data_IF_809768761799
#
_entry.id   IF_809768761799
#
_cell.length_a   1.000
_cell.length_b   1.000
_cell.length_c   1.000
_cell.angle_alpha   90.00
_cell.angle_beta   90.00
_cell.angle_gamma   90.00
#
_symmetry.space_group_name_H-M   'P 1'
#
loop_
_entity.id
_entity.type
_entity.pdbx_description
1 polymer ?
#
# COMPACT_ATOMS: atom_id res chain seq x y z
N UNK A 1 -3.86 5.50 7.33
CA UNK A 1 -2.69 6.01 7.13
C UNK A 1 -1.53 5.43 6.11
N UNK A 2 -1.31 4.55 6.90
CA UNK A 2 -0.05 3.74 5.98
C UNK A 2 -0.58 2.98 4.56
N UNK A 3 -1.43 2.71 4.10
CA UNK A 3 -2.42 2.82 3.12
C UNK A 3 -2.39 3.44 2.00
N UNK A 4 -3.21 4.58 2.65
CA UNK A 4 -3.19 5.87 1.53
C UNK A 4 -1.54 6.50 1.26
N UNK A 5 -0.59 6.51 2.25
CA UNK A 5 -0.02 6.63 1.98
C UNK A 5 1.25 5.30 0.74
N UNK A 6 1.15 4.53 1.13
CA UNK A 6 1.31 3.60 0.29
C UNK A 6 1.02 3.64 -0.93
N UNK A 7 -0.31 3.85 -1.47
CA UNK A 7 -1.20 4.10 -2.85
C UNK A 7 -0.45 5.40 -3.52
N UNK A 8 -0.10 6.62 -2.84
CA UNK A 8 0.43 7.56 -3.24
C UNK A 8 1.38 6.83 -3.96
N UNK A 9 2.83 6.62 -3.14
CA UNK A 9 3.69 6.47 -3.30
C UNK A 9 3.86 5.28 -5.01
N UNK A 10 2.75 4.08 -4.90
CA UNK A 10 2.59 3.39 -5.73
C UNK A 10 2.51 4.02 -7.03
N UNK A 11 1.67 4.99 -7.26
CA UNK A 11 0.97 5.66 -8.04
C UNK A 11 2.04 6.31 -8.55
N UNK A 12 3.28 7.40 -7.71
CA UNK A 12 4.36 7.78 -7.89
C UNK A 12 5.22 6.87 -8.84
N UNK A 13 5.58 5.59 -7.90
CA UNK A 13 6.42 4.43 -9.05
C UNK A 13 5.84 4.42 -10.29
N UNK A 14 4.35 4.28 -10.17
CA UNK A 14 4.12 3.58 -11.55
C UNK A 14 3.93 4.75 -12.57
N UNK A 15 3.59 5.93 -12.37
CA UNK A 15 4.18 7.29 -13.49
C UNK A 15 5.19 7.58 -13.63
N UNK A 16 6.45 7.02 -12.43
CA UNK A 16 7.83 7.21 -13.06
C UNK A 16 8.63 5.77 -13.54
N UNK A 17 7.84 5.00 -13.70
CA UNK A 17 8.35 4.05 -14.79
C UNK A 17 7.54 3.87 -16.43
N UNK A 18 6.54 4.83 -16.20
CA UNK A 18 5.60 4.91 -17.88
C UNK A 18 6.55 6.03 -18.48
N UNK A 19 6.77 7.63 -17.65
CA UNK A 19 7.66 8.41 -18.28
C UNK A 19 9.52 7.57 -18.48
N UNK A 20 9.45 6.94 -18.13
CA UNK A 20 11.15 5.97 -17.99
C UNK A 20 11.01 5.01 -19.60
N UNK A 21 9.92 4.81 -19.15
CA UNK A 21 9.64 3.65 -20.60
C UNK A 21 9.19 5.07 -21.80
N UNK A 22 8.75 5.85 -21.88
CA UNK A 22 8.82 6.53 -23.24
C UNK A 22 9.77 7.33 -23.45
N UNK A 23 11.08 7.71 -22.67
CA UNK A 23 12.41 7.90 -22.85
C UNK A 23 13.10 7.34 -23.59
N UNK A 24 13.32 7.94 -25.02
CA UNK A 24 14.10 7.49 -25.19
C UNK A 24 15.17 7.61 -25.50
N UNK A 25 15.92 8.93 -24.79
CA UNK A 25 17.07 9.50 -24.28
C UNK A 25 17.70 9.42 -23.45
N UNK A 26 18.99 10.30 -22.75
CA UNK A 26 19.65 10.13 -21.23
C UNK A 26 18.15 10.35 -20.16
N UNK A 27 18.83 9.51 -19.47
CA UNK A 27 17.53 9.79 -18.46
C UNK A 27 18.43 10.50 -16.78
N UNK A 28 18.03 11.15 -16.18
CA UNK A 28 18.91 11.92 -14.85
C UNK A 28 18.14 11.88 -13.83
N UNK A 29 18.74 11.52 -12.85
CA UNK A 29 18.17 11.52 -11.31
C UNK A 29 18.46 12.76 -10.73
N UNK A 30 18.10 13.20 -9.75
CA UNK A 30 18.01 14.23 -8.69
C UNK A 30 18.36 13.65 -7.74
N UNK A 31 19.93 13.87 -7.34
CA UNK A 31 20.32 13.21 -5.73
C UNK A 31 20.60 14.08 -4.76
N UNK A 32 19.74 14.98 -3.81
CA UNK A 32 20.24 16.39 -3.28
C UNK A 32 20.11 17.29 -4.07
N UNK A 33 21.26 18.01 -4.54
CA UNK A 33 20.93 19.46 -5.82
C UNK A 33 21.69 19.21 -6.58
N UNK A 34 22.04 17.73 -6.85
CA UNK A 34 23.18 17.71 -8.24
C UNK A 34 22.24 16.47 -9.08
N UNK A 35 22.16 16.72 -10.25
CA UNK A 35 21.70 15.87 -10.88
C UNK A 35 22.47 15.06 -11.80
N UNK A 36 22.29 13.57 -11.61
CA UNK A 36 23.21 12.26 -12.15
C UNK A 36 22.33 11.57 -13.68
N UNK A 37 23.23 11.40 -14.42
CA UNK A 37 22.99 10.67 -15.62
C UNK A 37 22.87 8.97 -14.80
N UNK A 38 22.00 8.61 -15.71
CA UNK A 38 21.68 7.04 -14.96
C UNK A 38 20.89 6.01 -15.83
N UNK A 39 21.36 4.94 -16.35
CA UNK A 39 21.30 3.96 -16.98
C UNK A 39 19.64 3.56 -16.84
N UNK A 40 19.25 3.73 -18.07
CA UNK A 40 17.80 3.70 -18.22
C UNK A 40 16.91 2.40 -17.87
N UNK A 41 17.79 1.19 -18.66
CA UNK A 41 17.32 -0.38 -18.20
C UNK A 41 17.92 -0.50 -16.60
N UNK A 42 18.48 -0.03 -16.22
CA UNK A 42 19.04 -0.56 -14.34
C UNK A 42 17.98 0.56 -13.96
N UNK A 43 17.32 1.88 -13.71
CA UNK A 43 16.66 2.24 -13.26
C UNK A 43 14.66 2.10 -13.46
N UNK A 44 14.51 1.19 -15.01
CA UNK A 44 13.79 0.31 -15.14
C UNK A 44 13.33 -0.86 -14.13
N UNK A 45 14.42 -1.56 -14.09
CA UNK A 45 14.84 -2.71 -12.87
C UNK A 45 14.61 -2.10 -11.67
N UNK A 46 14.86 -1.62 -11.46
CA UNK A 46 14.73 -0.71 -9.96
C UNK A 46 13.49 -0.15 -9.42
N UNK A 47 13.19 0.47 -10.75
CA UNK A 47 11.35 0.90 -10.41
C UNK A 47 10.75 -0.02 -10.26
N UNK A 48 10.68 -1.24 -11.18
CA UNK A 48 9.81 -2.55 -11.12
C UNK A 48 10.26 -3.48 -10.26
N UNK A 49 11.16 -3.68 -9.12
CA UNK A 49 11.24 -4.03 -8.16
C UNK A 49 10.66 -3.35 -7.08
N UNK A 50 11.09 -1.39 -6.97
CA UNK A 50 10.22 -1.04 -5.60
C UNK A 50 8.77 -0.96 -6.19
N UNK A 51 7.86 -1.35 -7.06
CA UNK A 51 6.66 -1.35 -7.39
C UNK A 51 6.51 -2.71 -6.85
N UNK A 52 6.85 -3.70 -7.18
CA UNK A 52 6.62 -4.74 -6.77
C UNK A 52 6.33 -4.90 -5.24
N UNK A 53 7.35 -4.54 -4.33
CA UNK A 53 7.71 -4.43 -3.16
C UNK A 53 6.19 -3.77 -2.23
N UNK A 54 5.76 -2.27 -3.40
CA UNK A 54 4.79 -1.92 -2.73
C UNK A 54 3.47 -2.43 -2.84
N UNK A 55 3.18 -3.01 -3.82
CA UNK A 55 1.95 -4.32 -4.47
C UNK A 55 2.11 -5.62 -2.76
N UNK A 56 2.96 -5.97 -2.72
CA UNK A 56 3.05 -6.76 -1.72
C UNK A 56 3.10 -5.78 -0.57
N UNK A 57 3.35 -4.67 -0.24
CA UNK A 57 3.38 -4.43 1.22
C UNK A 57 1.95 -3.97 1.39
N UNK A 58 1.34 -3.18 0.24
CA UNK A 58 0.10 -3.02 0.07
C UNK A 58 -1.33 -3.95 0.39
N UNK A 59 -0.75 -5.69 -0.40
CA UNK A 59 -1.58 -6.30 -0.07
C UNK A 59 -1.67 -7.01 0.85
N UNK A 60 -0.17 -6.59 1.86
CA UNK A 60 -0.48 -6.92 2.86
C UNK A 60 -0.95 -6.57 4.07
N UNK A 61 -1.01 -5.17 3.96
CA UNK A 61 -1.72 -4.06 4.99
C UNK A 61 -3.66 -4.43 4.50
N UNK A 62 -3.77 -4.82 3.13
CA UNK A 62 -5.35 -4.92 3.25
C UNK A 62 -5.94 -6.09 3.80
N UNK A 63 -5.35 -7.14 3.35
CA UNK A 63 -5.41 -8.49 4.50
C UNK A 63 -5.57 -7.89 6.23
N UNK A 64 -4.39 -7.13 6.49
CA UNK A 64 -4.62 -7.19 8.10
C UNK A 64 -5.72 -6.03 8.36
N UNK A 65 -6.02 -5.47 7.62
CA UNK A 65 -7.25 -4.67 7.70
C UNK A 65 -8.09 -5.47 7.61
N UNK A 66 -8.46 -6.49 6.97
CA UNK A 66 -9.67 -7.31 6.52
C UNK A 66 -9.87 -8.76 7.69
N UNK A 67 -8.69 -8.35 8.22
CA UNK A 67 -8.84 -9.35 9.62
C UNK A 67 -9.03 -8.59 10.58
N UNK A 68 -8.56 -7.64 11.34
CA UNK A 68 -9.24 -6.41 12.14
C UNK A 68 -10.57 -6.21 11.79
N UNK A 69 -11.32 -6.05 10.89
CA UNK A 69 -12.66 -5.52 10.71
C UNK A 69 -13.20 -6.89 10.84
N UNK A 70 -12.71 -8.27 10.35
CA UNK A 70 -13.76 -9.14 10.98
C UNK A 70 -13.68 -9.61 12.51
N UNK A 71 -12.60 -9.38 12.87
CA UNK A 71 -12.48 -9.46 14.70
C UNK A 71 -13.57 -8.40 15.13
N UNK A 72 -13.68 -7.34 14.55
CA UNK A 72 -14.57 -6.21 15.22
C UNK A 72 -15.67 -6.43 14.88
N UNK A 73 -16.03 -7.34 13.80
CA UNK A 73 -17.87 -7.69 13.67
C UNK A 73 -18.27 -8.94 14.64
N UNK A 74 -16.90 -9.58 14.59
CA UNK A 74 -17.25 -10.82 15.61
C UNK A 74 -17.62 -10.32 16.86
N UNK A 75 -16.66 -9.34 17.12
CA UNK A 75 -16.91 -9.17 18.84
C UNK A 75 -17.68 -8.14 19.13
N UNK A 76 -19.11 -7.43 18.01
CA UNK A 76 -19.75 -6.81 18.42
C UNK A 76 -21.11 -7.75 18.25
N UNK A 77 -21.23 -8.89 17.61
CA UNK A 77 -21.80 -9.50 17.43
C UNK A 77 -22.21 -10.41 19.32
N UNK A 78 -20.51 -10.79 19.57
CA UNK A 78 -20.68 -11.30 20.75
C UNK A 78 -21.33 -10.63 22.23
N UNK A 79 -21.10 -9.17 22.09
CA UNK A 79 -21.34 -7.73 22.78
C UNK A 79 -23.29 -7.79 22.42
N UNK A 80 -23.44 -8.05 21.17
CA UNK A 80 -24.99 -8.15 21.44
C UNK A 80 -25.68 -9.37 22.19
N UNK A 81 -24.99 -10.51 21.15
CA UNK A 81 -25.65 -11.54 22.14
C UNK A 81 -25.45 -11.09 23.46
N UNK A 82 -24.71 -10.85 24.51
CA UNK A 82 -24.63 -11.21 25.95
C UNK A 82 -25.68 -9.76 26.39
N UNK A 83 -25.86 -8.97 25.63
CA UNK A 83 -26.91 -8.30 26.08
C UNK A 83 -28.43 -8.50 26.05
N UNK A 84 -28.34 -9.09 25.28
CA UNK A 84 -29.86 -9.70 24.93
C UNK A 84 -29.88 -10.75 25.84
N UNK A 85 -29.32 -12.04 26.10
CA UNK A 85 -28.50 -12.92 26.86
C UNK A 85 -29.05 -12.16 29.02
N UNK A 86 -28.36 -11.08 28.92
CA UNK A 86 -28.50 -10.50 30.32
C UNK A 86 -29.87 -9.62 30.33
N UNK A 87 -30.29 -9.22 29.43
CA UNK A 87 -31.69 -8.54 28.65
C UNK A 87 -33.13 -9.94 29.89
N UNK A 88 -32.97 -10.89 28.87
CA UNK A 88 -33.86 -12.08 29.47
C UNK A 88 -33.60 -12.42 30.40
N UNK A 89 -32.16 -12.67 31.01
CA UNK A 89 -32.04 -13.09 32.33
C UNK A 89 -32.22 -11.65 33.79
N UNK A 90 -33.06 -10.95 32.90
CA UNK A 90 -33.39 -9.87 34.67
C UNK A 90 -35.27 -9.86 34.10
N UNK A 91 -35.29 -10.33 33.18
CA UNK A 91 -37.38 -10.50 33.25
C UNK A 91 -37.54 -11.50 34.33
#
# INVERSE_FOLDING_TARGET
MQKQNMSIELNETTNALEEVKKSSDSIYRLVGSIIVSVNKEKTLEDLEEKKKLLELRNASIEKQESSIESRAVALQSEIKKLLESKSSSEQ
#
